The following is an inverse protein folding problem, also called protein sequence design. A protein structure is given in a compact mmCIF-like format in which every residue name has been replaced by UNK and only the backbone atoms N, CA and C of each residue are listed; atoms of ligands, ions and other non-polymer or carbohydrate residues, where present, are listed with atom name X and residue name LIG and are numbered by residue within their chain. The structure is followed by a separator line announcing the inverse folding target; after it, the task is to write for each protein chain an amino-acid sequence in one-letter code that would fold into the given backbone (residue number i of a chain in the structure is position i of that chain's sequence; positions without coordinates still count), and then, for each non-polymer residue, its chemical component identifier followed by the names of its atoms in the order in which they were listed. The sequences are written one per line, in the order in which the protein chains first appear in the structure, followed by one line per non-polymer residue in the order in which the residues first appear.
data_IF_425393211471
#
_entry.id   IF_425393211471
#
_cell.length_a   1.000
_cell.length_b   1.000
_cell.length_c   1.000
_cell.angle_alpha   90.00
_cell.angle_beta   90.00
_cell.angle_gamma   90.00
#
_symmetry.space_group_name_H-M   'P 1'
#
loop_
_entity.id
_entity.type
_entity.pdbx_description
1 polymer ?
#
# COMPACT_ATOMS: atom_id res chain seq x y z
N UNK A 1 13.36 -11.61 14.92
CA UNK A 1 12.11 -11.56 14.61
C UNK A 1 10.76 -10.36 15.61
N UNK A 2 10.31 -9.64 14.66
CA UNK A 2 9.28 -8.52 15.06
C UNK A 2 7.96 -8.98 15.05
N UNK A 3 7.45 -8.86 15.84
CA UNK A 3 5.29 -9.19 15.92
C UNK A 3 4.74 -7.43 15.56
N UNK A 4 4.54 -7.58 14.77
CA UNK A 4 3.75 -6.39 14.20
C UNK A 4 2.12 -6.34 14.93
N UNK A 5 1.50 -5.29 15.58
CA UNK A 5 0.62 -5.42 16.01
C UNK A 5 -0.72 -5.52 15.65
N UNK A 6 -0.79 -5.14 14.16
CA UNK A 6 -1.81 -5.06 13.17
C UNK A 6 -1.15 -5.07 11.10
N UNK A 7 -2.37 -5.10 10.91
CA UNK A 7 -1.63 -4.78 9.67
C UNK A 7 -0.84 -3.44 8.76
N UNK A 8 -1.59 -2.55 9.48
CA UNK A 8 -0.96 -1.48 9.10
C UNK A 8 0.07 -0.90 10.25
N UNK A 9 0.80 -1.67 11.20
CA UNK A 9 1.67 -1.76 12.02
C UNK A 9 2.79 -2.24 11.08
N UNK A 10 2.65 -3.28 9.83
CA UNK A 10 3.46 -3.51 9.14
C UNK A 10 3.84 -3.16 7.82
N UNK A 11 3.19 -2.09 7.45
CA UNK A 11 3.62 -1.45 6.65
C UNK A 11 4.77 -0.40 6.23
N UNK A 12 6.17 -0.41 5.60
CA UNK A 12 6.92 0.20 5.92
C UNK A 12 8.27 -0.98 6.25
N UNK A 13 8.91 -0.05 6.72
CA UNK A 13 10.43 -0.59 7.00
C UNK A 13 10.76 -1.51 6.37
N UNK A 14 10.90 -1.61 4.80
CA UNK A 14 10.85 -2.42 3.65
C UNK A 14 12.61 -2.29 3.59
N UNK A 15 13.38 -3.56 3.33
CA UNK A 15 14.89 -3.47 3.13
C UNK A 15 15.11 -2.34 2.00
N UNK A 16 16.33 -2.13 2.52
CA UNK A 16 17.68 -2.13 1.25
C UNK A 16 18.12 -3.30 0.63
N UNK A 17 17.69 -3.57 -0.66
CA UNK A 17 18.28 -4.54 -1.07
C UNK A 17 19.90 -4.34 -1.75
N UNK A 18 21.10 -4.52 -1.92
CA UNK A 18 21.89 -4.37 -2.83
C UNK A 18 22.21 -5.15 -3.63
N UNK A 19 22.00 -4.50 -5.22
CA UNK A 19 22.29 -4.81 -6.58
C UNK A 19 23.77 -5.15 -6.57
N UNK A 20 23.89 -6.42 -6.18
CA UNK A 20 25.26 -7.08 -6.57
C UNK A 20 26.04 -6.41 -7.42
N UNK A 21 25.79 -6.96 -9.24
CA UNK A 21 26.20 -6.79 -9.99
C UNK A 21 26.30 -5.70 -10.78
N UNK A 22 24.50 -4.65 -10.38
CA UNK A 22 24.76 -3.16 -10.98
C UNK A 22 26.07 -2.52 -10.05
N UNK A 23 26.53 -2.64 -8.97
CA UNK A 23 27.25 -2.34 -8.08
C UNK A 23 28.39 -2.62 -8.55
N UNK A 24 28.88 -3.62 -8.68
CA UNK A 24 30.30 -4.23 -9.76
C UNK A 24 30.84 -3.44 -10.98
N UNK A 25 29.31 -3.40 -11.69
CA UNK A 25 30.05 -2.86 -13.36
C UNK A 25 29.83 -1.20 -12.95
N UNK A 26 29.21 -0.51 -11.93
CA UNK A 26 30.07 0.81 -11.82
C UNK A 26 31.02 1.25 -10.73
N UNK A 27 31.00 0.70 -10.25
CA UNK A 27 31.71 0.64 -8.88
C UNK A 27 30.77 1.91 -7.77
N UNK A 28 29.75 2.26 -7.62
CA UNK A 28 29.30 2.43 -6.83
C UNK A 28 28.66 1.60 -6.32
N UNK A 29 27.89 2.22 -4.92
CA UNK A 29 26.89 1.69 -4.00
C UNK A 29 25.74 1.79 -4.52
N UNK A 30 24.51 0.57 -5.71
CA UNK A 30 23.27 0.64 -5.93
C UNK A 30 22.57 -0.55 -4.97
N UNK A 31 21.57 0.16 -4.11
CA UNK A 31 20.65 -0.44 -3.51
C UNK A 31 19.13 -0.35 -3.79
N UNK A 32 18.22 -1.10 -3.94
CA UNK A 32 16.66 -1.40 -4.66
C UNK A 32 16.16 -1.31 -3.51
N UNK A 33 15.45 -0.28 -3.12
CA UNK A 33 14.17 -0.44 -1.93
C UNK A 33 12.83 -1.30 -2.14
N UNK A 34 12.71 -2.24 -1.57
CA UNK A 34 12.01 -3.72 -1.52
C UNK A 34 10.32 -3.28 -1.39
N UNK A 35 9.77 -2.20 -2.06
CA UNK A 35 8.37 -1.56 -1.90
C UNK A 35 7.19 -2.63 -1.84
N UNK A 36 7.49 -3.59 -2.93
CA UNK A 36 6.90 -5.05 -2.70
C UNK A 36 6.90 -5.76 -1.40
N UNK A 37 7.19 -5.66 -0.33
CA UNK A 37 7.26 -6.15 0.41
C UNK A 37 6.16 -5.68 1.45
N UNK A 38 5.84 -4.49 1.40
CA UNK A 38 4.32 -4.29 1.93
C UNK A 38 3.20 -4.93 1.74
N UNK A 39 2.40 -5.22 3.02
CA UNK A 39 1.46 -6.13 3.18
C UNK A 39 0.73 -6.36 1.61
N UNK A 40 0.05 -5.22 1.18
CA UNK A 40 -0.87 -5.25 -0.01
C UNK A 40 0.20 -5.28 -1.58
N UNK A 41 1.66 -5.54 -1.38
CA UNK A 41 3.03 -5.83 -2.25
C UNK A 41 2.87 -4.33 -3.42
N UNK A 42 2.82 -3.76 -2.43
CA UNK A 42 3.27 -2.05 -2.98
C UNK A 42 3.87 -0.67 -2.05
N UNK A 43 4.22 0.26 -3.00
CA UNK A 43 4.51 1.15 -2.19
C UNK A 43 3.23 1.99 -1.77
N UNK A 44 1.96 1.64 -2.04
CA UNK A 44 0.71 2.04 -2.17
C UNK A 44 0.33 1.95 -0.86
N UNK A 45 0.39 1.01 -0.50
CA UNK A 45 0.01 0.93 1.14
C UNK A 45 0.58 2.07 2.03
N UNK A 46 1.60 2.50 1.89
CA UNK A 46 1.99 3.49 2.53
C UNK A 46 1.49 4.80 2.26
N UNK A 47 0.60 5.08 0.84
CA UNK A 47 0.10 6.81 0.71
C UNK A 47 -1.69 6.00 1.24
N UNK A 48 -2.23 5.01 1.51
CA UNK A 48 -3.22 4.25 1.82
C UNK A 48 -3.24 4.63 3.59
N UNK A 49 -2.49 4.36 3.89
CA UNK A 49 -2.32 4.53 5.44
C UNK A 49 -2.68 5.97 6.06
N UNK A 50 -1.91 6.71 5.55
CA UNK A 50 -1.80 8.09 5.86
C UNK A 50 -2.88 8.81 5.17
N UNK A 51 -3.40 8.27 4.27
CA UNK A 51 -4.52 8.98 3.65
C UNK A 51 -6.22 8.77 4.52
N UNK A 52 -6.39 7.22 4.98
CA UNK A 52 -6.99 6.38 6.20
C UNK A 52 -6.83 7.49 7.33
N UNK A 53 -5.78 7.60 7.83
CA UNK A 53 -5.14 7.89 8.69
C UNK A 53 -5.57 9.62 9.41
N UNK A 54 -5.37 10.19 8.26
CA UNK A 54 -5.57 12.06 8.09
C UNK A 54 -7.37 12.35 7.98
N UNK A 55 -7.60 11.30 7.05
CA UNK A 55 -9.23 11.35 7.19
C UNK A 55 -9.77 11.24 8.45
N UNK A 56 -9.56 10.37 9.40
CA UNK A 56 -9.31 10.07 10.66
C UNK A 56 -9.54 10.51 12.15
N UNK A 57 -8.15 11.44 12.00
CA UNK A 57 -7.84 12.41 12.38
C UNK A 57 -8.35 13.84 11.86
N UNK A 58 -8.85 14.22 11.08
CA UNK A 58 -9.74 15.27 10.63
C UNK A 58 -11.09 14.83 10.75
N UNK A 59 -12.07 13.73 11.07
CA UNK A 59 -13.13 13.14 11.53
C UNK A 59 -14.00 13.09 10.33
N UNK A 60 -13.51 13.09 8.78
CA UNK A 60 -13.81 13.09 7.60
C UNK A 60 -13.92 11.46 7.43
N UNK A 61 -13.04 10.53 7.85
CA UNK A 61 -13.84 9.30 8.11
C UNK A 61 -13.98 9.10 9.21
N UNK A 62 -15.31 8.34 9.61
CA UNK A 62 -16.09 7.67 11.10
C UNK A 62 -15.72 6.79 10.97
N UNK A 63 -15.83 5.87 12.19
CA UNK A 63 -16.11 4.70 11.93
C UNK A 63 -16.91 4.25 11.54
N UNK A 64 -16.75 2.98 11.19
CA UNK A 64 -17.41 2.15 10.19
C UNK A 64 -17.82 2.62 8.44
N UNK A 65 -17.25 4.28 8.41
CA UNK A 65 -17.40 4.81 6.92
C UNK A 65 -17.01 4.21 5.96
N UNK A 66 -16.91 4.60 4.99
CA UNK A 66 -16.90 3.91 3.26
C UNK A 66 -15.63 4.86 2.82
N UNK A 67 -14.78 4.08 2.31
CA UNK A 67 -13.86 5.12 1.56
C UNK A 67 -14.47 4.82 0.12
N UNK A 68 -14.12 5.47 -1.13
CA UNK A 68 -14.89 5.29 -2.08
C UNK A 68 -13.63 6.37 -3.09
N UNK A 69 -12.84 5.37 -3.72
CA UNK A 69 -11.80 5.75 -5.01
C UNK A 69 -12.00 5.12 -6.20
N UNK A 70 -11.56 6.31 -7.10
CA UNK A 70 -11.70 6.04 -8.72
C UNK A 70 -9.89 5.39 -9.61
N UNK A 71 -9.73 4.53 -8.90
CA UNK A 71 -8.72 3.92 -9.09
C UNK A 71 -8.27 2.78 -9.78
N UNK A 72 -7.26 2.06 -11.08
CA UNK A 72 -7.10 0.55 -11.23
C UNK A 72 -6.00 0.45 -11.17
N UNK A 73 -4.95 0.96 -10.35
CA UNK A 73 -3.90 0.89 -9.39
C UNK A 73 -3.63 0.45 -8.28
N UNK A 74 -2.61 -0.31 -7.81
CA UNK A 74 -2.15 -0.74 -6.45
C UNK A 74 -2.72 0.28 -5.38
N UNK A 75 -3.25 1.93 -5.88
CA UNK A 75 -3.74 2.47 -4.43
C UNK A 75 -4.96 1.76 -4.10
N UNK A 76 -6.05 0.96 -5.17
CA UNK A 76 -7.22 0.04 -5.08
C UNK A 76 -7.28 -0.36 -3.91
N UNK A 77 -6.09 -1.47 -4.24
CA UNK A 77 -5.93 -2.81 -3.55
C UNK A 77 -4.88 -1.73 -1.87
N UNK A 78 -4.32 -1.04 -1.68
CA UNK A 78 -3.95 -0.27 -0.41
C UNK A 78 -4.58 -0.18 -0.05
N UNK A 79 -6.03 0.85 -0.47
CA UNK A 79 -7.07 1.26 0.04
C UNK A 79 -7.76 0.59 0.43
N UNK A 80 -8.11 -0.78 0.02
CA UNK A 80 -9.23 -2.22 0.19
C UNK A 80 -8.66 -2.88 1.07
N UNK A 81 -7.25 -2.90 1.35
CA UNK A 81 -6.55 -4.10 2.84
C UNK A 81 -6.50 -3.04 3.49
N UNK A 82 -5.97 -2.31 3.68
CA UNK A 82 -5.30 -1.57 5.06
C UNK A 82 -7.21 -0.91 5.59
N UNK A 83 -7.79 -0.32 4.93
CA UNK A 83 -9.22 0.21 4.79
C UNK A 83 -10.17 -1.01 5.56
N UNK A 84 -10.03 -2.19 5.21
CA UNK A 84 -10.10 -3.41 5.58
C UNK A 84 -9.78 -3.62 7.44
N UNK A 85 -8.41 -3.82 7.38
CA UNK A 85 -7.76 -4.21 8.19
C UNK A 85 -8.22 -3.25 9.70
N UNK A 86 -8.99 -1.61 9.41
CA UNK A 86 -9.04 -0.47 10.33
C UNK A 86 -10.35 -0.94 10.34
N UNK A 87 -11.18 -1.88 9.96
CA UNK A 87 -12.81 -1.90 10.10
C UNK A 87 -13.84 -0.82 9.39
N UNK A 88 -12.92 -0.51 8.27
CA UNK A 88 -13.90 0.33 7.28
C UNK A 88 -14.12 -0.07 5.85
N UNK A 89 -15.17 0.41 5.22
CA UNK A 89 -15.61 -0.31 4.06
C UNK A 89 -14.76 0.50 2.74
N UNK A 90 -14.40 -0.51 1.48
CA UNK A 90 -13.95 0.60 0.42
C UNK A 90 -14.78 -0.19 -0.60
N UNK A 91 -14.73 1.23 -1.54
CA UNK A 91 -15.41 1.08 -2.78
C UNK A 91 -14.57 1.29 -3.88
N UNK A 92 -14.17 0.50 -4.46
CA UNK A 92 -13.16 0.78 -5.57
C UNK A 92 -13.93 0.95 -6.79
N UNK A 93 -13.62 2.37 -7.46
CA UNK A 93 -14.47 2.72 -9.14
C UNK A 93 -13.40 2.46 -9.95
N UNK A 94 -13.70 1.74 -11.58
CA UNK A 94 -12.75 1.46 -12.20
C UNK A 94 -13.78 1.36 -13.73
N UNK A 95 -12.97 1.91 -14.81
CA UNK A 95 -13.44 1.82 -15.75
C UNK A 95 -13.67 0.24 -16.12
N UNK A 96 -14.78 0.02 -17.12
CA UNK A 96 -15.13 -1.10 -17.91
C UNK A 96 -14.13 -1.83 -18.68
N UNK A 97 -13.42 -0.69 -19.29
CA UNK A 97 -12.14 -1.42 -20.00
C UNK A 97 -10.82 -1.84 -19.34
N UNK A 98 -11.09 -2.47 -17.76
CA UNK A 98 -9.54 -2.74 -17.21
C UNK A 98 -9.70 -4.00 -17.28
N UNK A 99 -8.78 -4.64 -17.05
CA UNK A 99 -8.13 -6.21 -17.08
C UNK A 99 -9.32 -6.73 -16.43
N UNK A 100 -9.21 -8.06 -16.28
CA UNK A 100 -10.18 -9.02 -15.86
C UNK A 100 -9.82 -9.19 -14.12
N UNK A 101 -8.17 -9.33 -14.36
CA UNK A 101 -7.22 -9.89 -13.29
C UNK A 101 -7.26 -8.44 -12.49
N UNK A 102 -8.04 -7.28 -12.70
CA UNK A 102 -7.69 -6.58 -11.74
C UNK A 102 -9.17 -5.84 -11.10
N UNK A 103 -10.38 -6.33 -11.58
CA UNK A 103 -11.82 -6.53 -11.15
C UNK A 103 -12.15 -8.13 -10.31
N UNK A 104 -11.48 -9.33 -10.18
CA UNK A 104 -11.11 -10.19 -9.01
C UNK A 104 -9.86 -9.97 -8.18
#
# INVERSE_FOLDING_TARGET
MYIAKDLASAIGNTPLIRLRKASELTGCEILGKAEFMNPGQSVKDRAALYIIMDAVAKGFLKPGGTIVEGTAGNTGIGLALVGASMGFRTVIVIPETQSQEKKD
#
